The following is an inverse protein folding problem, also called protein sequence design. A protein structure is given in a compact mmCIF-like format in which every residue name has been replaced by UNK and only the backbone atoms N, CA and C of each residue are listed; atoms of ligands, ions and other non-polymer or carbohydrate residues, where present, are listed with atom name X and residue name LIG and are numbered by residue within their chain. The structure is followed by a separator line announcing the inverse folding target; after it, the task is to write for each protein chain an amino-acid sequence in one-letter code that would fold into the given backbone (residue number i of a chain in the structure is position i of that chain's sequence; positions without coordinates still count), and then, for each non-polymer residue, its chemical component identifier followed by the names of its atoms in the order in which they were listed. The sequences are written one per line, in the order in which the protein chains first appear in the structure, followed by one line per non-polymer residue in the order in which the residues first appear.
data_IF_124100058968
#
_entry.id   IF_124100058968
#
_cell.length_a   1.000
_cell.length_b   1.000
_cell.length_c   1.000
_cell.angle_alpha   90.00
_cell.angle_beta   90.00
_cell.angle_gamma   90.00
#
_symmetry.space_group_name_H-M   'P 1'
#
loop_
_entity.id
_entity.type
_entity.pdbx_description
1 polymer ?
#
# COMPACT_ATOMS: atom_id res chain seq x y z
N UNK A 1 5.89 19.98 -13.30
CA UNK A 1 6.01 18.79 -13.22
C UNK A 1 5.06 18.41 -12.30
N UNK A 2 4.62 16.96 -12.48
CA UNK A 2 3.53 16.09 -12.24
C UNK A 2 3.28 15.43 -11.29
N UNK A 3 2.80 15.82 -10.45
CA UNK A 3 2.36 14.58 -9.03
C UNK A 3 1.28 13.76 -9.39
N UNK A 4 1.94 13.06 -8.66
CA UNK A 4 1.03 11.68 -8.96
C UNK A 4 0.03 10.51 -7.92
N UNK A 5 -0.53 10.18 -7.73
CA UNK A 5 -0.87 9.31 -7.15
C UNK A 5 -1.17 7.88 -7.42
N UNK A 6 -0.54 6.23 -6.81
CA UNK A 6 -0.63 5.66 -7.71
C UNK A 6 -1.44 4.23 -6.42
N UNK A 7 -2.49 4.23 -6.52
CA UNK A 7 -2.75 2.76 -5.77
C UNK A 7 -2.26 1.36 -6.71
N UNK A 8 -2.03 0.27 -5.89
CA UNK A 8 -1.89 -0.80 -6.93
C UNK A 8 -1.85 -2.18 -5.82
N UNK A 9 -2.30 -3.22 -6.28
CA UNK A 9 -2.20 -4.61 -5.33
C UNK A 9 -1.30 -5.08 -6.21
N UNK A 10 -1.14 -6.26 -5.04
CA UNK A 10 -0.53 -7.35 -5.41
C UNK A 10 -0.51 -8.82 -4.35
N UNK A 11 -0.34 -9.70 -4.95
CA UNK A 11 -0.08 -10.96 -3.98
C UNK A 11 1.16 -11.47 -3.52
N UNK A 12 0.98 -11.91 -2.21
CA UNK A 12 2.22 -12.38 -1.23
C UNK A 12 2.84 -13.47 -2.11
N UNK A 13 3.68 -13.70 -1.92
CA UNK A 13 4.55 -15.32 -2.82
C UNK A 13 5.42 -16.19 -1.60
N UNK A 14 5.48 -15.63 -0.36
CA UNK A 14 5.61 -15.94 0.84
C UNK A 14 4.76 -15.35 1.87
N UNK A 15 4.21 -17.00 2.61
CA UNK A 15 3.77 -16.28 3.68
C UNK A 15 3.78 -16.42 4.77
N UNK A 16 4.88 -17.82 5.07
CA UNK A 16 5.32 -18.55 6.18
C UNK A 16 6.54 -19.06 5.67
N UNK A 17 7.49 -19.29 6.70
CA UNK A 17 7.86 -18.29 7.88
C UNK A 17 8.17 -17.03 7.77
N UNK A 18 8.69 -16.45 6.63
CA UNK A 18 9.95 -15.31 6.36
C UNK A 18 9.02 -14.09 6.06
N UNK A 19 7.72 -14.37 6.33
CA UNK A 19 7.30 -13.22 5.55
C UNK A 19 6.99 -11.54 6.62
N UNK A 20 7.36 -12.35 7.73
CA UNK A 20 7.44 -10.75 8.69
C UNK A 20 9.20 -10.53 8.16
N UNK A 21 10.30 -11.18 8.42
CA UNK A 21 11.53 -10.53 7.59
C UNK A 21 11.35 -10.09 6.76
N UNK A 22 10.76 -10.43 5.41
CA UNK A 22 10.55 -9.93 4.06
C UNK A 22 9.67 -8.59 4.57
N UNK A 23 8.48 -7.92 5.40
CA UNK A 23 8.15 -7.01 6.02
C UNK A 23 9.16 -6.49 6.44
N UNK A 24 10.16 -6.16 6.87
CA UNK A 24 10.75 -5.27 7.63
C UNK A 24 11.49 -5.53 6.97
N UNK A 25 12.21 -5.21 5.43
CA UNK A 25 13.14 -5.32 4.55
C UNK A 25 12.42 -4.80 3.35
N UNK A 26 11.04 -4.80 3.26
CA UNK A 26 10.03 -3.98 2.46
C UNK A 26 10.49 -2.52 2.78
N UNK A 27 9.85 -2.55 4.37
CA UNK A 27 9.88 -1.07 4.90
C UNK A 27 11.20 -0.07 5.22
N UNK A 28 12.19 -0.88 5.83
CA UNK A 28 13.02 -0.37 5.31
C UNK A 28 14.17 0.22 4.20
N UNK A 29 14.09 -0.84 3.44
CA UNK A 29 14.32 -0.03 1.77
C UNK A 29 12.94 1.12 1.42
N UNK A 30 11.92 1.24 1.76
CA UNK A 30 10.73 1.88 0.86
C UNK A 30 11.42 2.61 1.57
N UNK A 31 11.14 2.80 3.10
CA UNK A 31 11.93 4.40 4.17
C UNK A 31 12.73 5.43 3.42
N UNK A 32 13.90 4.25 3.77
CA UNK A 32 15.26 4.96 2.55
C UNK A 32 14.65 5.96 1.61
N UNK A 33 14.61 4.77 0.27
CA UNK A 33 14.19 5.27 -0.84
C UNK A 33 13.59 6.75 -0.90
N UNK A 34 12.00 6.44 -0.57
CA UNK A 34 11.29 7.52 -0.42
C UNK A 34 11.35 8.72 0.18
N UNK A 35 12.53 8.86 1.07
CA UNK A 35 13.03 9.75 2.03
C UNK A 35 13.86 10.66 1.19
N UNK A 36 14.62 10.13 0.42
CA UNK A 36 15.42 10.11 -0.83
C UNK A 36 14.71 10.78 -2.30
N UNK A 37 13.78 10.63 -2.62
CA UNK A 37 13.15 10.92 -3.82
C UNK A 37 12.12 11.61 -3.28
N UNK A 38 11.69 12.21 -2.17
CA UNK A 38 10.39 12.83 -2.36
C UNK A 38 8.73 11.92 -2.30
N UNK A 39 8.92 10.71 -1.87
CA UNK A 39 7.67 9.82 -2.09
C UNK A 39 6.63 9.83 -1.33
N UNK A 40 5.49 9.54 -0.77
CA UNK A 40 5.04 9.06 0.83
C UNK A 40 4.05 8.52 0.13
N UNK A 41 3.40 7.16 1.58
CA UNK A 41 2.64 7.36 1.13
C UNK A 41 2.30 5.67 2.37
N UNK A 42 1.72 4.40 1.98
CA UNK A 42 1.39 3.63 2.87
C UNK A 42 1.27 2.54 1.92
N UNK A 43 1.90 1.43 2.89
CA UNK A 43 1.81 -0.46 2.46
C UNK A 43 0.46 -0.74 3.71
N UNK A 44 -0.35 -1.58 3.15
CA UNK A 44 -1.31 -2.59 3.78
C UNK A 44 -0.49 -3.73 3.39
N UNK A 45 -0.88 -5.05 4.25
CA UNK A 45 -1.10 -6.23 4.20
C UNK A 45 -1.47 -6.92 5.06
N UNK A 46 -2.10 -8.06 3.91
CA UNK A 46 -3.07 -8.67 5.49
C UNK A 46 -4.14 -9.89 3.65
N UNK A 47 -4.72 -11.10 4.40
CA UNK A 47 -5.35 -11.90 3.25
C UNK A 47 -4.28 -12.47 2.32
N UNK A 48 -3.25 -12.53 2.66
CA UNK A 48 -2.15 -12.66 1.70
C UNK A 48 -2.26 -11.77 0.63
N UNK A 49 -2.70 -10.62 0.52
CA UNK A 49 -2.53 -9.42 -0.11
C UNK A 49 -1.64 -8.04 0.24
N UNK A 50 -0.91 -7.22 -0.62
CA UNK A 50 -0.66 -6.52 -0.29
C UNK A 50 -1.16 -5.09 -1.29
N UNK A 51 -1.65 -4.07 -0.42
CA UNK A 51 -2.24 -2.79 -0.90
C UNK A 51 -1.22 -1.63 -0.97
N UNK A 52 -0.40 -0.88 -2.05
CA UNK A 52 0.41 0.21 -1.88
C UNK A 52 -0.48 1.21 -2.34
N UNK A 53 -0.13 2.53 -1.63
CA UNK A 53 -0.53 3.95 -2.26
C UNK A 53 0.82 4.67 -2.37
N UNK A 54 1.04 4.94 -3.39
CA UNK A 54 2.61 6.36 -3.48
C UNK A 54 1.90 7.21 -4.17
N UNK A 55 2.74 8.30 -3.66
CA UNK A 55 2.60 9.54 -3.87
C UNK A 55 3.79 10.26 -4.42
N UNK A 56 3.75 11.44 -5.34
CA UNK A 56 5.69 11.79 -5.30
C UNK A 56 5.12 12.54 -7.21
N UNK A 57 5.85 12.80 -7.39
CA UNK A 57 6.59 13.31 -8.55
C UNK A 57 6.94 11.72 -9.60
N UNK A 58 5.69 12.15 -10.43
CA UNK A 58 5.40 11.10 -11.70
C UNK A 58 7.05 10.67 -11.60
N UNK A 59 7.75 11.05 -12.69
CA UNK A 59 8.95 10.28 -12.74
C UNK A 59 9.79 9.47 -11.65
N UNK A 60 10.00 10.12 -10.35
CA UNK A 60 10.01 9.06 -9.06
C UNK A 60 9.27 8.03 -8.71
N UNK A 61 7.96 8.39 -9.00
CA UNK A 61 7.03 7.00 -8.63
C UNK A 61 7.06 5.91 -10.08
N UNK A 62 7.06 6.80 -11.02
CA UNK A 62 7.03 5.46 -12.63
C UNK A 62 8.71 4.74 -12.08
N UNK A 63 9.54 5.16 -11.84
CA UNK A 63 10.83 4.87 -11.93
C UNK A 63 10.78 3.55 -10.67
N UNK A 64 10.18 3.72 -9.28
CA UNK A 64 10.17 3.19 -8.07
C UNK A 64 8.90 1.64 -8.69
N UNK A 65 8.14 2.17 -9.84
CA UNK A 65 7.17 1.30 -9.70
C UNK A 65 7.62 -0.01 -10.92
N UNK A 66 8.02 0.67 -11.95
CA UNK A 66 8.54 -0.20 -13.10
C UNK A 66 10.33 -0.44 -12.86
N UNK A 67 11.13 -0.35 -11.85
CA UNK A 67 12.17 -0.61 -11.75
C UNK A 67 12.06 -1.58 -10.33
N UNK A 68 11.80 -1.72 -9.65
CA UNK A 68 11.83 -2.44 -8.01
C UNK A 68 10.63 -3.29 -7.83
N UNK A 69 9.59 -2.07 -7.60
CA UNK A 69 8.29 -2.57 -6.84
C UNK A 69 7.79 -4.11 -8.05
N UNK A 70 7.58 -3.79 -9.73
CA UNK A 70 6.73 -4.16 -10.70
C UNK A 70 8.32 -5.82 -11.07
N UNK A 71 9.06 -5.88 -10.13
CA UNK A 71 9.93 -7.21 -10.79
C UNK A 71 10.74 -7.66 -9.33
N UNK A 72 9.66 -7.43 -8.31
CA UNK A 72 9.92 -7.86 -6.46
C UNK A 72 9.49 -9.15 -6.35
N UNK A 73 10.12 -10.52 -6.58
CA UNK A 73 10.09 -11.29 -6.23
C UNK A 73 9.05 -11.87 -5.04
N UNK A 74 9.36 -10.89 -3.73
CA UNK A 74 8.09 -11.30 -2.87
C UNK A 74 6.48 -11.12 -3.18
N UNK A 75 6.34 -10.92 -4.16
CA UNK A 75 4.85 -10.75 -4.87
C UNK A 75 4.65 -11.08 -6.23
N UNK A 76 3.17 -10.98 -6.87
CA UNK A 76 3.15 -11.58 -7.93
C UNK A 76 1.36 -11.25 -7.96
N UNK A 77 1.21 -11.22 -9.58
CA UNK A 77 -0.06 -10.70 -9.95
C UNK A 77 -0.48 -8.77 -9.01
N UNK A 78 0.74 -8.08 -9.38
CA UNK A 78 0.96 -6.70 -9.16
C UNK A 78 -0.11 -5.56 -10.82
N UNK A 79 -0.93 -5.54 -10.16
CA UNK A 79 -2.05 -4.68 -10.65
C UNK A 79 -2.45 -2.69 -10.38
N UNK A 80 -1.91 -2.11 -11.01
CA UNK A 80 -2.46 -0.69 -10.42
C UNK A 80 -4.04 -0.37 -10.92
N UNK A 81 -4.51 -0.16 -9.82
CA UNK A 81 -5.63 -0.20 -9.35
C UNK A 81 -6.34 1.00 -9.73
N UNK A 82 -5.54 2.38 -9.38
CA UNK A 82 -5.58 3.62 -9.62
C UNK A 82 -4.61 4.62 -10.02
N UNK A 83 -4.30 5.31 -10.61
CA UNK A 83 -3.34 6.25 -11.36
C UNK A 83 -4.34 7.42 -11.51
N UNK A 84 -3.62 8.72 -10.92
CA UNK A 84 -4.31 9.82 -11.23
C UNK A 84 -2.94 11.38 -10.97
N UNK A 85 -3.38 11.92 -11.71
CA UNK A 85 -2.27 13.47 -11.01
C UNK A 85 -3.40 13.16 -10.11
N UNK A 86 -2.60 14.45 -8.87
CA UNK A 86 -3.04 14.91 -7.89
C UNK A 86 -2.17 15.82 -7.33
N UNK A 87 -3.20 17.04 -7.12
CA UNK A 87 -2.76 18.22 -6.34
C UNK A 87 -2.42 18.47 -4.96
N UNK A 88 -2.66 17.90 -4.42
CA UNK A 88 -2.38 17.40 -2.78
C UNK A 88 -2.45 15.91 -2.62
N UNK A 89 -1.26 15.59 -1.91
CA UNK A 89 -0.57 14.28 -1.07
C UNK A 89 -1.72 14.17 0.00
N UNK A 90 -2.52 12.93 0.50
CA UNK A 90 -3.03 12.37 1.13
C UNK A 90 -2.33 11.44 2.28
N UNK A 91 -0.53 11.49 1.86
CA UNK A 91 0.20 10.54 2.82
C UNK A 91 1.28 12.13 3.49
N UNK A 92 1.16 12.79 2.96
CA UNK A 92 2.28 13.41 3.24
C UNK A 92 3.24 13.30 4.40
N UNK A 93 2.40 12.95 5.50
CA UNK A 93 3.28 12.47 6.83
C UNK A 93 4.14 11.48 7.00
N UNK A 94 3.72 10.31 5.72
CA UNK A 94 5.00 9.28 6.20
C UNK A 94 5.56 8.71 4.47
N UNK A 95 6.88 9.18 4.70
CA UNK A 95 7.77 8.01 3.57
C UNK A 95 7.16 6.96 3.08
N UNK A 96 7.01 6.06 4.31
CA UNK A 96 6.38 5.05 4.10
C UNK A 96 5.50 4.59 5.51
N UNK A 97 4.42 4.48 5.80
CA UNK A 97 3.43 3.80 7.19
C UNK A 97 3.03 2.63 6.82
N UNK A 98 3.32 1.50 7.22
CA UNK A 98 2.88 0.17 7.40
C UNK A 98 1.85 -0.05 8.33
N UNK A 99 0.54 -0.93 7.86
CA UNK A 99 -0.42 -1.94 8.72
C UNK A 99 -0.99 -2.38 8.16
N UNK A 100 -1.15 -3.21 8.96
CA UNK A 100 -1.59 -4.90 8.77
C UNK A 100 -3.52 -4.85 8.46
N UNK A 101 -4.35 -5.15 7.28
CA UNK A 101 -5.55 -5.11 7.35
C UNK A 101 -6.21 -5.37 8.96
N UNK A 102 -6.88 -4.15 8.95
CA UNK A 102 -7.55 -4.16 9.99
C UNK A 102 -9.64 -4.61 9.83
N UNK A 103 -10.08 -4.28 10.97
CA UNK A 103 -11.46 -4.57 11.06
C UNK A 103 -12.12 -3.73 9.92
N UNK A 104 -11.71 -2.50 10.00
CA UNK A 104 -12.22 -1.13 9.35
C UNK A 104 -11.86 -1.10 7.21
N UNK A 105 -10.77 -1.89 7.24
CA UNK A 105 -10.76 -2.61 5.60
C UNK A 105 -11.62 -3.50 5.50
N UNK A 106 -11.60 -4.59 6.19
CA UNK A 106 -12.65 -5.88 6.31
C UNK A 106 -13.84 -5.13 5.96
N UNK A 107 -14.58 -4.77 6.99
CA UNK A 107 -16.07 -4.36 6.94
C UNK A 107 -16.42 -3.44 5.66
N UNK A 108 -14.97 -2.20 4.73
CA UNK A 108 -15.11 -2.15 3.71
C UNK A 108 -15.85 -3.17 2.57
N UNK A 109 -14.67 -4.36 2.33
CA UNK A 109 -15.58 -5.02 1.30
C UNK A 109 -16.70 -5.81 1.72
N UNK A 110 -16.96 -5.80 3.05
CA UNK A 110 -18.14 -6.58 3.20
C UNK A 110 -19.56 -5.62 2.78
N UNK A 111 -19.22 -4.26 3.24
CA UNK A 111 -20.09 -3.62 2.47
C UNK A 111 -20.23 -3.31 1.32
N UNK A 112 -19.49 -2.98 0.58
CA UNK A 112 -19.41 -3.03 -0.62
C UNK A 112 -19.54 -4.02 -1.78
N UNK A 113 -18.85 -4.79 -1.30
CA UNK A 113 -18.60 -6.16 -2.09
C UNK A 113 -19.19 -7.68 -1.74
N UNK A 114 -20.04 -7.62 -0.41
CA UNK A 114 -20.11 -8.83 0.50
C UNK A 114 -19.61 -10.21 0.09
N UNK A 115 -18.21 -9.61 0.55
CA UNK A 115 -17.07 -10.57 0.20
C UNK A 115 -15.90 -10.26 1.25
N UNK A 116 -14.79 -10.89 1.51
CA UNK A 116 -13.54 -10.68 2.40
C UNK A 116 -12.72 -10.15 1.70
N UNK A 117 -11.75 -9.58 2.49
CA UNK A 117 -10.70 -8.45 2.06
C UNK A 117 -9.80 -8.80 0.60
N UNK A 118 -10.75 -8.09 -0.66
CA UNK A 118 -10.08 -8.49 -1.47
C UNK A 118 -9.84 -7.03 -2.77
N UNK A 119 -8.48 -7.06 -2.92
CA UNK A 119 -8.52 -5.20 -3.51
C UNK A 119 -8.88 -5.43 -4.64
N UNK A 120 -8.79 -5.97 -6.01
CA UNK A 120 -8.85 -6.35 -7.14
C UNK A 120 -10.34 -6.37 -7.18
N UNK A 121 -11.51 -6.18 -6.12
CA UNK A 121 -12.65 -6.24 -6.32
C UNK A 121 -13.04 -4.42 -6.52
N UNK A 122 -12.19 -3.63 -5.88
CA UNK A 122 -12.08 -2.18 -6.22
C UNK A 122 -12.68 -1.84 -7.24
N UNK A 123 -13.93 -0.76 -7.55
CA UNK A 123 -14.28 -0.38 -8.48
C UNK A 123 -14.19 1.46 -8.67
N UNK A 124 -14.00 2.14 -9.86
CA UNK A 124 -14.06 3.07 -9.78
C UNK A 124 -14.46 4.22 -9.00
N UNK A 125 -15.48 3.33 -8.54
CA UNK A 125 -16.83 4.63 -7.76
C UNK A 125 -16.35 3.93 -6.17
N UNK A 126 -15.72 2.49 -6.05
CA UNK A 126 -14.81 2.73 -4.71
C UNK A 126 -13.50 3.41 -4.28
N UNK A 127 -12.87 2.85 -5.61
CA UNK A 127 -11.50 3.66 -5.08
C UNK A 127 -11.11 4.71 -4.29
N UNK A 128 -11.66 5.64 -4.79
CA UNK A 128 -11.61 7.41 -3.83
C UNK A 128 -11.83 7.17 -2.13
N UNK A 129 -12.97 6.24 -1.87
CA UNK A 129 -13.48 6.52 -0.61
C UNK A 129 -12.57 5.41 0.19
N UNK A 130 -11.68 4.00 -0.51
CA UNK A 130 -10.92 3.70 -0.23
C UNK A 130 -9.47 4.19 0.59
N UNK A 131 -9.38 4.88 -0.77
CA UNK A 131 -8.01 5.93 -0.50
C UNK A 131 -7.71 6.53 0.37
N UNK A 132 -9.22 7.50 0.74
CA UNK A 132 -9.21 8.09 2.12
C UNK A 132 -9.47 7.30 3.27
N UNK A 133 -9.81 6.40 3.32
CA UNK A 133 -9.72 5.19 4.39
C UNK A 133 -8.34 5.14 4.87
N UNK A 134 -7.91 4.52 3.60
CA UNK A 134 -6.41 4.16 4.28
C UNK A 134 -5.81 5.71 4.73
N UNK A 135 -5.81 6.69 4.36
CA UNK A 135 -5.19 7.98 4.92
C UNK A 135 -5.51 8.46 5.92
N UNK A 136 -7.14 8.08 6.72
CA UNK A 136 -7.59 8.76 7.73
C UNK A 136 -6.99 7.15 8.98
N UNK A 137 -5.93 6.61 9.02
CA UNK A 137 -5.99 5.30 9.53
C UNK A 137 -4.49 6.00 10.11
N UNK A 138 -5.16 7.30 11.42
CA UNK A 138 -4.50 7.98 12.24
C UNK A 138 -3.51 6.59 13.50
N UNK A 139 -2.22 6.18 13.10
CA UNK A 139 -1.21 6.22 14.15
C UNK A 139 -2.47 5.17 15.10
N UNK A 140 -2.01 3.60 14.91
CA UNK A 140 -1.54 2.80 16.00
C UNK A 140 0.19 3.16 15.64
N UNK A 141 0.85 2.64 16.94
CA UNK A 141 2.36 2.98 16.88
C UNK A 141 2.80 2.07 15.69
N UNK A 142 3.94 2.66 15.29
CA UNK A 142 4.64 2.03 13.76
C UNK A 142 5.05 0.62 13.34
N UNK A 143 5.03 0.24 14.72
CA UNK A 143 5.50 -1.22 15.49
C UNK A 143 4.86 -2.14 16.46
N UNK A 144 3.19 -1.66 16.15
CA UNK A 144 2.10 -3.13 16.70
C UNK A 144 2.17 -4.15 15.75
N UNK A 145 3.51 -5.03 15.41
CA UNK A 145 3.10 -6.21 15.50
C UNK A 145 2.54 -7.23 16.79
N UNK A 146 1.26 -6.87 17.22
CA UNK A 146 0.86 -7.72 18.44
C UNK A 146 1.35 -9.59 18.07
N UNK A 147 2.06 -9.66 18.83
CA UNK A 147 2.23 -11.31 18.71
C UNK A 147 1.48 -12.13 19.65
N UNK A 148 0.47 -12.56 18.57
CA UNK A 148 -0.49 -13.80 19.47
C UNK A 148 0.48 -14.89 18.97
N UNK A 149 0.97 -15.51 20.36
CA UNK A 149 1.66 -16.96 20.42
C UNK A 149 0.50 -18.06 20.04
#
# INVERSE_FOLDING_TARGET
MEFVRVLYASKATNIYPDLKQDLLTILDTAVDFNSRNDITGVLYYGHGYFVQCLEGRKSKVDELFYQKILKDDRHKNCEILFYQKCDFGLFKHWNMKFAPINKRLSDFFLEHHRDDFNPFLLTTDSISSFITLLAAEYATEPYAFELND
#
